data_IF_311000934369
#
_entry.id   IF_311000934369
#
_cell.length_a   1.000
_cell.length_b   1.000
_cell.length_c   1.000
_cell.angle_alpha   90.00
_cell.angle_beta   90.00
_cell.angle_gamma   90.00
#
_symmetry.space_group_name_H-M   'P 1'
#
loop_
_entity.id
_entity.type
_entity.pdbx_description
1 polymer ?
#
# COMPACT_ATOMS: atom_id res chain seq x y z
N UNK A 1 31.53 13.54 10.51
CA UNK A 1 30.04 12.58 10.40
C UNK A 1 29.44 14.04 9.73
N UNK A 2 28.91 13.34 8.48
CA UNK A 2 27.86 14.37 7.98
C UNK A 2 27.00 14.60 8.79
N UNK A 3 26.00 15.84 8.28
CA UNK A 3 24.54 15.94 8.85
C UNK A 3 23.94 16.10 7.62
N UNK A 4 22.37 15.82 7.96
CA UNK A 4 21.20 15.56 7.22
C UNK A 4 20.00 16.36 7.58
N UNK A 5 19.85 17.72 6.44
CA UNK A 5 18.94 18.27 6.93
C UNK A 5 17.79 17.98 5.82
N UNK A 6 16.73 18.45 6.09
CA UNK A 6 15.06 18.27 5.32
C UNK A 6 14.66 19.38 5.23
N UNK A 7 14.55 19.34 3.21
CA UNK A 7 13.84 20.82 3.47
C UNK A 7 12.54 20.08 2.46
N UNK A 8 11.14 20.92 2.67
CA UNK A 8 10.29 20.48 2.16
C UNK A 8 10.12 22.08 0.71
N UNK A 9 9.19 21.78 -0.11
CA UNK A 9 9.25 22.73 -1.58
C UNK A 9 7.37 22.83 -1.38
N UNK A 10 6.90 24.14 -1.95
CA UNK A 10 5.76 24.21 -2.50
C UNK A 10 5.52 24.19 -3.68
N UNK A 11 4.86 23.72 -4.22
CA UNK A 11 4.23 23.38 -5.53
C UNK A 11 3.48 23.32 -6.13
N UNK A 12 2.98 24.30 -7.43
CA UNK A 12 1.41 23.85 -8.02
C UNK A 12 1.49 22.50 -8.73
N UNK A 13 2.66 21.75 -8.75
CA UNK A 13 3.19 20.45 -9.73
C UNK A 13 2.80 19.00 -8.94
N UNK A 14 2.12 18.10 -9.04
CA UNK A 14 1.92 16.79 -8.57
C UNK A 14 3.29 16.15 -8.94
N UNK A 15 3.67 15.47 -7.18
CA UNK A 15 5.19 15.27 -7.52
C UNK A 15 5.16 14.19 -6.30
N UNK A 16 5.51 13.11 -6.54
CA UNK A 16 5.35 11.93 -6.10
C UNK A 16 6.18 12.59 -4.12
N UNK A 17 5.37 12.07 -2.75
CA UNK A 17 6.16 12.32 -1.80
C UNK A 17 7.29 11.57 -1.37
N UNK A 18 8.20 12.51 -1.39
CA UNK A 18 9.67 11.90 -1.48
C UNK A 18 10.72 12.92 -0.84
N UNK A 19 11.80 12.42 0.20
CA UNK A 19 12.70 12.87 0.24
C UNK A 19 14.08 13.16 -0.92
N UNK A 20 14.25 14.09 -1.43
CA UNK A 20 14.73 14.19 -2.75
C UNK A 20 16.33 15.00 -1.71
N UNK A 21 17.18 13.88 -2.43
CA UNK A 21 18.30 14.53 -2.49
C UNK A 21 19.41 14.69 -4.29
N UNK A 22 19.71 15.97 -4.68
CA UNK A 22 20.40 15.70 -5.93
C UNK A 22 21.29 14.58 -6.54
N UNK A 23 21.84 14.38 -5.34
CA UNK A 23 23.61 13.25 -5.64
C UNK A 23 22.57 11.95 -5.90
N UNK A 24 21.85 11.55 -5.02
CA UNK A 24 20.90 10.33 -5.04
C UNK A 24 20.47 10.24 -6.40
N UNK A 25 19.62 11.38 -6.84
CA UNK A 25 18.85 11.46 -7.96
C UNK A 25 19.90 11.31 -9.12
N UNK A 26 20.67 11.52 -9.03
CA UNK A 26 22.31 11.64 -10.00
C UNK A 26 22.43 10.18 -10.20
N UNK A 27 22.68 9.20 -8.97
CA UNK A 27 23.24 8.18 -8.88
C UNK A 27 22.59 6.79 -9.56
N UNK A 28 21.40 7.03 -9.07
CA UNK A 28 20.23 6.20 -9.76
C UNK A 28 20.19 6.36 -10.91
N UNK A 29 20.01 7.42 -11.68
CA UNK A 29 19.91 7.80 -13.27
C UNK A 29 21.06 7.19 -13.65
N UNK A 30 22.44 7.34 -13.43
CA UNK A 30 23.78 6.81 -13.82
C UNK A 30 23.96 4.77 -13.64
N UNK A 31 23.02 4.55 -12.37
CA UNK A 31 22.45 3.03 -12.38
C UNK A 31 21.49 2.24 -13.75
N UNK A 32 20.79 3.45 -13.67
CA UNK A 32 19.18 2.74 -14.45
C UNK A 32 19.81 3.14 -15.86
N UNK A 33 20.63 3.99 -16.31
CA UNK A 33 21.58 4.55 -17.89
C UNK A 33 22.54 3.86 -17.84
N UNK A 34 23.43 3.54 -17.29
CA UNK A 34 24.25 2.81 -17.50
C UNK A 34 25.49 3.84 -18.65
N UNK A 35 25.26 4.80 -18.45
CA UNK A 35 26.07 6.54 -18.68
C UNK A 35 26.00 7.28 -18.55
N UNK A 36 26.99 8.54 -18.22
CA UNK A 36 26.66 9.63 -17.88
C UNK A 36 25.66 10.75 -18.62
N UNK A 37 26.11 10.42 -19.80
CA UNK A 37 25.40 11.31 -20.91
C UNK A 37 23.65 10.67 -21.14
N UNK A 38 23.64 10.11 -21.20
CA UNK A 38 22.02 9.27 -20.83
C UNK A 38 21.40 9.52 -19.27
N UNK A 39 21.84 9.51 -18.61
CA UNK A 39 21.25 9.82 -16.80
C UNK A 39 21.18 11.67 -17.08
N UNK A 40 22.38 12.66 -17.31
CA UNK A 40 22.13 13.57 -17.92
C UNK A 40 20.73 13.67 -18.85
N UNK A 41 20.05 12.90 -19.95
CA UNK A 41 19.03 13.55 -20.57
C UNK A 41 17.62 12.91 -20.03
N UNK A 42 18.12 11.94 -19.25
CA UNK A 42 17.21 11.72 -18.59
C UNK A 42 16.38 12.37 -17.26
N UNK A 43 17.57 13.05 -16.88
CA UNK A 43 17.42 13.96 -15.52
C UNK A 43 17.19 15.74 -16.20
N UNK A 44 17.12 15.54 -17.33
CA UNK A 44 17.01 17.15 -17.91
C UNK A 44 18.05 18.13 -17.47
N UNK A 45 19.22 17.46 -17.84
CA UNK A 45 20.67 18.48 -17.08
C UNK A 45 21.45 18.10 -18.33
N UNK A 46 22.44 18.75 -18.18
CA UNK A 46 23.62 18.99 -18.83
C UNK A 46 24.61 18.10 -18.81
N UNK A 47 25.63 17.16 -19.78
CA UNK A 47 26.84 16.45 -18.59
C UNK A 47 27.65 17.30 -17.98
N UNK A 48 28.16 18.31 -18.69
CA UNK A 48 28.87 18.97 -17.77
C UNK A 48 28.68 19.00 -16.51
N UNK A 49 27.03 19.70 -16.33
CA UNK A 49 26.38 19.66 -14.60
C UNK A 49 26.60 18.43 -13.94
N UNK A 50 26.20 17.45 -14.42
CA UNK A 50 26.02 16.01 -14.06
C UNK A 50 27.44 15.53 -13.29
N UNK A 51 28.73 15.61 -14.65
CA UNK A 51 29.85 15.25 -13.88
C UNK A 51 30.36 16.32 -13.40
N UNK A 52 30.27 17.04 -13.25
CA UNK A 52 30.94 18.34 -12.11
C UNK A 52 30.02 18.25 -10.89
N UNK A 53 29.10 17.56 -10.69
CA UNK A 53 28.15 17.30 -9.61
C UNK A 53 28.60 16.43 -8.37
N UNK A 54 29.14 15.18 -9.60
CA UNK A 54 29.55 13.89 -9.41
C UNK A 54 30.91 13.98 -8.81
N UNK A 55 31.56 14.72 -9.55
CA UNK A 55 32.76 14.87 -8.86
C UNK A 55 33.45 15.83 -7.59
N UNK A 56 32.46 17.24 -7.35
CA UNK A 56 32.21 17.96 -6.10
C UNK A 56 32.18 16.80 -5.12
N UNK A 57 30.91 15.75 -5.46
CA UNK A 57 30.31 14.97 -4.19
C UNK A 57 31.62 14.09 -3.87
N UNK A 58 32.41 13.64 -4.66
CA UNK A 58 33.56 12.78 -4.81
C UNK A 58 34.38 13.68 -3.61
N UNK A 59 34.91 14.46 -4.22
CA UNK A 59 35.87 15.00 -3.42
C UNK A 59 35.14 15.73 -2.02
N UNK A 60 34.10 15.71 -1.39
CA UNK A 60 33.42 16.19 -0.31
C UNK A 60 33.16 14.80 0.80
N UNK A 61 32.84 13.80 -0.18
CA UNK A 61 33.28 12.40 0.46
C UNK A 61 34.18 11.51 0.99
N UNK A 62 35.23 12.05 -0.30
CA UNK A 62 37.04 10.78 -0.09
C UNK A 62 36.76 10.07 -0.67
N UNK A 63 35.55 9.47 -1.40
CA UNK A 63 35.34 8.22 -1.73
C UNK A 63 34.60 8.30 -3.72
N UNK A 64 35.03 7.31 -4.37
CA UNK A 64 34.31 7.59 -5.69
C UNK A 64 32.98 7.40 -5.48
N UNK A 65 32.04 7.66 -6.32
CA UNK A 65 30.90 7.06 -6.90
C UNK A 65 30.98 6.57 -7.91
N UNK A 66 31.41 6.94 -8.55
CA UNK A 66 31.31 5.92 -9.65
C UNK A 66 32.52 5.83 -10.61
N UNK A 67 32.40 3.89 -11.35
CA UNK A 67 33.44 4.01 -11.89
C UNK A 67 33.13 4.17 -13.65
N UNK A 68 34.03 4.76 -14.08
CA UNK A 68 34.52 5.18 -15.70
C UNK A 68 35.35 4.89 -16.09
N UNK A 69 35.74 3.63 -17.50
CA UNK A 69 36.85 4.16 -18.52
C UNK A 69 36.29 4.07 -19.16
N UNK A 70 37.17 4.62 -20.64
CA UNK A 70 36.59 4.64 -21.42
C UNK A 70 36.49 3.58 -22.57
N UNK A 71 35.29 3.96 -23.37
CA UNK A 71 34.88 2.65 -23.79
C UNK A 71 34.05 1.41 -22.67
N UNK A 72 33.58 2.06 -21.57
CA UNK A 72 32.95 1.04 -21.35
C UNK A 72 31.95 2.39 -20.37
N UNK A 73 30.70 1.25 -20.02
CA UNK A 73 29.23 1.50 -19.57
C UNK A 73 29.95 2.02 -18.41
N UNK A 74 29.19 3.82 -17.76
CA UNK A 74 29.64 4.17 -16.39
C UNK A 74 28.50 3.22 -15.45
N UNK A 75 29.54 2.87 -14.30
CA UNK A 75 28.51 2.32 -12.84
C UNK A 75 29.03 2.81 -11.99
N UNK A 76 28.00 2.33 -10.82
CA UNK A 76 28.33 3.00 -9.67
C UNK A 76 29.57 2.11 -9.09
N UNK A 77 30.37 2.87 -8.22
CA UNK A 77 31.78 2.36 -7.45
C UNK A 77 30.80 1.31 -6.48
N UNK A 78 31.51 0.20 -5.82
CA UNK A 78 30.67 -0.14 -4.66
C UNK A 78 30.15 0.96 -3.13
N UNK A 79 30.73 2.21 -3.38
CA UNK A 79 30.76 3.01 -2.54
C UNK A 79 29.28 3.71 -2.50
N UNK A 80 29.74 4.16 -3.97
CA UNK A 80 27.82 4.55 -4.68
C UNK A 80 26.93 3.65 -4.78
N UNK A 81 27.19 2.99 -4.44
CA UNK A 81 26.01 1.72 -4.61
C UNK A 81 25.39 1.32 -3.47
N UNK A 82 26.05 1.23 -2.09
CA UNK A 82 25.93 1.42 -1.02
C UNK A 82 25.00 2.53 -0.16
N UNK A 83 25.63 4.05 -1.19
CA UNK A 83 24.90 5.33 -0.45
C UNK A 83 23.23 4.75 -1.38
N UNK A 84 23.39 4.69 -2.33
CA UNK A 84 21.85 4.85 -3.10
C UNK A 84 21.19 3.25 -1.92
N UNK A 85 21.54 2.44 -1.83
CA UNK A 85 21.07 1.44 -1.18
C UNK A 85 20.47 1.78 -0.42
N UNK A 86 21.16 2.37 0.46
CA UNK A 86 20.87 2.60 2.10
C UNK A 86 19.44 3.79 2.25
N UNK A 87 20.15 4.98 1.12
CA UNK A 87 18.91 5.74 0.76
C UNK A 87 17.37 4.89 0.36
N UNK A 88 17.38 4.06 -0.23
CA UNK A 88 16.31 3.59 -1.04
C UNK A 88 15.66 2.87 0.32
N UNK A 89 16.25 2.14 0.81
CA UNK A 89 15.66 1.38 2.34
C UNK A 89 15.08 2.39 3.10
N UNK A 90 15.93 3.93 3.45
CA UNK A 90 15.64 4.33 4.11
C UNK A 90 13.99 4.85 3.90
N UNK A 91 14.32 5.48 2.41
CA UNK A 91 12.73 6.08 1.40
C UNK A 91 11.49 4.88 1.72
N UNK A 92 12.18 4.04 1.61
CA UNK A 92 10.64 2.86 1.65
C UNK A 92 10.28 2.61 3.07
N UNK A 93 11.19 2.99 4.03
CA UNK A 93 10.68 2.95 5.53
C UNK A 93 9.80 3.99 5.96
N UNK A 94 10.65 5.13 5.49
CA UNK A 94 9.70 6.46 5.93
C UNK A 94 8.70 7.01 4.78
N UNK A 95 8.05 6.04 3.76
CA UNK A 95 7.41 6.69 3.16
C UNK A 95 5.81 6.89 3.48
N UNK A 96 5.60 6.41 4.31
CA UNK A 96 4.08 6.49 5.13
C UNK A 96 4.09 7.59 6.03
N UNK A 97 5.31 8.02 6.40
CA UNK A 97 5.36 9.13 7.79
C UNK A 97 5.64 10.23 6.37
N UNK A 98 6.63 10.21 5.79
CA UNK A 98 6.63 10.84 4.61
C UNK A 98 5.15 11.77 4.24
N UNK A 99 4.49 10.85 3.48
CA UNK A 99 2.87 11.04 2.91
C UNK A 99 2.12 11.67 3.86
N UNK A 100 2.49 11.29 5.36
CA UNK A 100 1.26 11.64 6.33
C UNK A 100 1.47 13.11 6.69
N UNK A 101 3.06 13.18 6.36
CA UNK A 101 3.14 14.60 6.82
C UNK A 101 3.21 15.60 5.98
N UNK A 102 3.29 15.25 4.23
CA UNK A 102 2.62 16.00 3.50
C UNK A 102 1.36 16.29 3.79
N UNK A 103 0.55 15.05 3.83
CA UNK A 103 -1.15 15.54 3.99
C UNK A 103 -1.25 16.63 4.86
N UNK A 104 -0.78 16.40 6.30
CA UNK A 104 -1.02 17.28 7.43
C UNK A 104 -0.59 18.81 6.84
N UNK A 105 0.36 18.91 6.26
CA UNK A 105 1.07 20.15 5.39
C UNK A 105 -0.39 20.79 4.08
N UNK A 106 -0.79 19.47 3.85
CA UNK A 106 -1.36 19.93 2.06
C UNK A 106 -2.99 20.50 3.11
N UNK A 107 -3.05 19.61 3.65
CA UNK A 107 -4.46 20.32 4.64
C UNK A 107 -4.10 21.30 5.25
N UNK A 108 -3.58 21.85 5.65
CA UNK A 108 -3.12 23.12 6.62
C UNK A 108 -3.22 24.35 5.24
N UNK A 109 -2.46 24.34 4.09
CA UNK A 109 -2.14 25.21 3.20
C UNK A 109 -4.05 25.36 2.54
N UNK A 110 -4.57 23.45 2.60
CA UNK A 110 -5.88 23.43 1.44
C UNK A 110 -6.67 24.76 2.48
N UNK A 111 -6.87 24.63 3.66
CA UNK A 111 -7.90 25.39 4.55
C UNK A 111 -7.16 26.90 4.33
N UNK A 112 -6.25 27.22 4.26
CA UNK A 112 -5.42 28.49 4.16
C UNK A 112 -5.81 29.24 2.87
N UNK A 113 -6.07 28.51 1.63
CA UNK A 113 -6.11 29.01 0.47
C UNK A 113 -7.42 29.28 0.29
N UNK A 114 -7.98 28.10 0.82
CA UNK A 114 -10.03 27.99 0.47
C UNK A 114 -10.43 27.23 1.66
N UNK A 115 -11.46 28.40 2.19
CA UNK A 115 -12.42 27.92 3.51
C UNK A 115 -13.32 27.23 3.25
N UNK A 116 -13.83 26.75 2.09
CA UNK A 116 -14.87 26.16 0.77
C UNK A 116 -14.38 24.67 1.03
N UNK A 117 -13.07 24.12 0.87
CA UNK A 117 -12.30 23.08 0.92
C UNK A 117 -13.00 22.02 2.01
N UNK A 118 -13.54 20.44 1.35
CA UNK A 118 -13.98 19.60 1.74
C UNK A 118 -12.51 19.04 2.66
N UNK A 119 -12.45 18.59 4.15
CA UNK A 119 -11.92 17.58 4.96
C UNK A 119 -12.01 16.64 5.01
N UNK A 120 -11.74 15.22 4.74
CA UNK A 120 -12.00 13.94 5.13
C UNK A 120 -10.69 13.48 6.26
N UNK A 121 -11.60 13.22 7.23
CA UNK A 121 -10.18 12.17 7.94
C UNK A 121 -10.35 11.25 7.80
N UNK A 122 -9.56 10.23 7.12
CA UNK A 122 -9.19 9.21 7.15
C UNK A 122 -8.05 8.03 8.02
N UNK A 123 -8.35 7.23 8.20
CA UNK A 123 -7.35 5.94 8.82
C UNK A 123 -6.96 4.78 7.71
N UNK A 124 -6.51 4.40 7.19
CA UNK A 124 -6.01 3.53 6.54
C UNK A 124 -4.27 2.56 6.58
N UNK A 125 -4.03 1.41 6.15
CA UNK A 125 -2.94 0.66 5.76
C UNK A 125 -2.33 1.29 4.50
N UNK A 126 -1.21 1.54 4.67
CA UNK A 126 -0.61 2.64 3.69
C UNK A 126 -0.91 1.95 2.45
N UNK A 127 -1.15 2.35 1.36
CA UNK A 127 -1.93 1.74 -0.19
C UNK A 127 -1.53 2.88 -1.52
N UNK A 128 -0.85 1.91 -1.91
CA UNK A 128 -0.65 2.55 -3.25
C UNK A 128 -2.16 3.48 -3.87
N UNK A 129 -3.28 2.72 -4.12
CA UNK A 129 -4.58 3.33 -4.13
C UNK A 129 -5.21 4.64 -3.57
N UNK A 130 -4.65 4.38 -2.27
CA UNK A 130 -5.20 5.62 -1.15
C UNK A 130 -3.98 6.68 -2.08
N UNK A 131 -3.10 6.80 -1.94
CA UNK A 131 -2.27 7.54 -2.42
C UNK A 131 -2.88 8.24 -3.54
N UNK A 132 -2.72 7.54 -4.68
CA UNK A 132 -3.72 8.15 -6.02
C UNK A 132 -5.00 8.54 -5.78
N UNK A 133 -6.18 8.06 -5.29
CA UNK A 133 -7.10 8.55 -4.71
C UNK A 133 -7.25 10.24 -3.90
N UNK A 134 -5.79 10.01 -3.26
CA UNK A 134 -5.52 11.47 -2.62
C UNK A 134 -5.31 12.63 -3.67
N UNK A 135 -4.50 12.50 -4.59
CA UNK A 135 -4.60 13.22 -5.98
C UNK A 135 -5.98 13.37 -6.70
N UNK A 136 -6.71 12.56 -7.28
CA UNK A 136 -7.89 12.71 -7.67
C UNK A 136 -9.14 13.49 -6.88
N UNK A 137 -8.92 13.61 -5.70
CA UNK A 137 -9.85 14.08 -4.70
C UNK A 137 -9.46 15.92 -4.57
N UNK A 138 -8.48 15.81 -5.10
CA UNK A 138 -7.99 17.27 -4.50
C UNK A 138 -8.47 17.98 -5.64
N UNK A 139 -8.47 17.08 -7.21
CA UNK A 139 -8.94 18.11 -8.54
C UNK A 139 -10.33 18.42 -8.37
N UNK A 140 -11.77 17.54 -7.22
CA UNK A 140 -12.70 18.24 -7.16
C UNK A 140 -12.93 19.07 -5.51
N UNK A 141 -11.84 20.05 -5.09
CA UNK A 141 -12.33 20.10 -3.92
C UNK A 141 -12.35 19.34 -2.90
N UNK A 142 -12.15 18.28 -2.43
CA UNK A 142 -12.04 17.52 -1.36
C UNK A 142 -10.31 17.13 -1.43
N UNK A 143 -10.18 17.64 -0.43
CA UNK A 143 -8.86 16.98 0.76
C UNK A 143 -8.81 15.89 1.40
N UNK A 144 -8.51 14.44 1.33
CA UNK A 144 -7.70 13.63 1.85
C UNK A 144 -6.82 13.82 3.42
N UNK A 145 -7.19 13.68 4.12
CA UNK A 145 -6.21 13.92 6.04
C UNK A 145 -6.07 12.40 5.72
N UNK A 146 -4.63 11.89 4.88
CA UNK A 146 -4.91 10.35 5.22
C UNK A 146 -3.96 10.15 6.27
N UNK A 147 -4.28 9.20 7.33
CA UNK A 147 -3.15 8.89 8.57
C UNK A 147 -2.89 7.31 8.15
N UNK A 148 -1.78 6.82 8.47
CA UNK A 148 -1.30 5.46 7.76
C UNK A 148 -1.14 4.39 9.14
N UNK A 149 -2.50 3.58 9.65
CA UNK A 149 -2.45 2.78 10.46
C UNK A 149 -2.59 1.25 10.26
N UNK A 150 -2.58 0.14 10.64
CA UNK A 150 -3.17 -0.88 10.77
C UNK A 150 -4.63 -0.59 10.04
N UNK A 151 -5.04 -1.76 9.41
CA UNK A 151 -6.36 -1.85 9.57
C UNK A 151 -7.72 -1.55 10.47
N UNK A 152 -6.81 -2.81 11.72
CA UNK A 152 -7.73 -2.95 12.73
C UNK A 152 -7.54 -1.55 13.67
N UNK A 153 -6.54 -0.97 14.14
CA UNK A 153 -6.47 0.66 14.72
C UNK A 153 -7.43 1.08 13.72
N UNK A 154 -7.17 1.70 12.49
CA UNK A 154 -8.02 2.83 11.46
C UNK A 154 -9.56 2.17 12.12
N UNK A 155 -10.04 1.06 12.07
CA UNK A 155 -11.47 0.42 12.49
C UNK A 155 -11.82 1.23 14.08
N UNK A 156 -10.93 1.04 15.20
CA UNK A 156 -10.90 1.79 16.39
C UNK A 156 -11.08 2.79 16.45
N UNK A 157 -10.17 3.68 15.48
CA UNK A 157 -10.20 5.41 15.16
C UNK A 157 -11.36 5.84 14.74
N UNK A 158 -12.04 5.31 14.12
CA UNK A 158 -13.21 5.94 13.28
C UNK A 158 -14.61 5.28 14.71
N UNK A 159 -14.48 3.78 15.58
CA UNK A 159 -15.07 4.23 16.50
C UNK A 159 -15.07 4.89 17.74
N UNK A 160 -13.96 5.74 17.56
CA UNK A 160 -13.31 6.62 18.74
C UNK A 160 -13.90 7.80 18.33
N UNK A 161 -14.19 8.25 17.38
CA UNK A 161 -14.36 9.83 16.48
C UNK A 161 -13.07 10.06 15.84
N UNK A 162 -11.96 9.35 15.85
CA UNK A 162 -10.71 9.65 15.80
C UNK A 162 -10.61 10.29 14.16
N UNK A 163 -11.28 9.60 13.13
CA UNK A 163 -11.76 9.63 11.61
C UNK A 163 -13.00 9.50 11.58
N UNK A 164 -13.27 10.44 10.19
CA UNK A 164 -14.78 9.58 9.59
C UNK A 164 -14.84 8.72 8.54
N UNK A 165 -13.71 7.95 7.98
CA UNK A 165 -13.50 7.07 7.27
C UNK A 165 -12.08 5.86 7.79
N UNK A 166 -12.36 4.97 7.52
CA UNK A 166 -11.47 3.72 8.17
C UNK A 166 -11.06 2.67 6.79
N UNK A 167 -10.09 2.67 6.45
CA UNK A 167 -9.85 1.67 5.38
C UNK A 167 -9.77 0.38 5.80
N UNK A 168 -10.01 -0.81 5.40
CA UNK A 168 -9.90 -1.65 5.73
C UNK A 168 -9.97 -3.49 4.79
N UNK A 169 -8.91 -4.30 4.70
CA UNK A 169 -9.43 -5.59 3.95
C UNK A 169 -9.83 -6.32 4.34
N UNK A 170 -10.38 -7.21 3.51
CA UNK A 170 -10.97 -8.48 3.77
C UNK A 170 -10.92 -9.84 2.37
N UNK A 171 -10.48 -10.76 2.91
CA UNK A 171 -9.99 -11.94 1.48
C UNK A 171 -11.29 -12.00 0.98
N UNK A 172 -11.25 -12.06 0.13
CA UNK A 172 -12.46 -13.05 -1.28
C UNK A 172 -12.30 -14.28 -1.03
N UNK A 173 -13.14 -14.74 -1.21
CA UNK A 173 -13.22 -16.66 -1.37
C UNK A 173 -12.76 -16.59 -2.85
N UNK A 174 -12.09 -17.77 -2.53
CA UNK A 174 -11.85 -18.49 -3.93
C UNK A 174 -13.34 -18.92 -4.95
N UNK A 175 -13.71 -19.19 -4.27
CA UNK A 175 -15.25 -20.30 -4.82
C UNK A 175 -16.31 -18.48 -4.57
N UNK A 176 -16.89 -17.89 -4.99
CA UNK A 176 -18.02 -17.31 -4.67
C UNK A 176 -19.49 -17.65 -4.59
N UNK A 177 -19.53 -17.95 -2.73
CA UNK A 177 -20.98 -18.14 -2.09
C UNK A 177 -20.34 -19.24 -1.61
N UNK A 178 -19.18 -19.65 -1.04
CA UNK A 178 -18.48 -20.56 -0.20
C UNK A 178 -18.22 -19.78 0.89
N UNK A 179 -18.63 -21.10 2.08
CA UNK A 179 -18.94 -20.35 3.31
C UNK A 179 -17.20 -20.38 3.18
N UNK A 180 -16.78 -19.27 3.83
CA UNK A 180 -15.49 -19.10 4.75
C UNK A 180 -15.76 -19.80 6.36
N UNK A 181 -15.33 -20.78 7.01
CA UNK A 181 -14.99 -21.26 8.43
C UNK A 181 -14.39 -19.97 9.19
N UNK A 182 -15.17 -19.45 10.10
CA UNK A 182 -14.80 -18.88 11.31
C UNK A 182 -13.35 -17.97 10.98
N UNK A 183 -13.11 -17.34 9.74
CA UNK A 183 -11.84 -17.03 9.56
C UNK A 183 -10.87 -15.42 10.83
N UNK A 184 -9.48 -15.87 10.31
CA UNK A 184 -9.39 -14.98 11.46
C UNK A 184 -9.52 -13.72 11.04
N UNK A 185 -10.02 -12.92 9.88
CA UNK A 185 -10.28 -12.08 9.31
C UNK A 185 -11.64 -11.35 10.02
N UNK A 186 -12.81 -12.90 10.37
CA UNK A 186 -14.24 -12.65 11.38
C UNK A 186 -13.55 -11.98 12.85
N UNK A 187 -12.35 -13.05 13.22
CA UNK A 187 -12.76 -13.02 14.98
C UNK A 187 -12.03 -11.22 15.30
N UNK A 188 -11.17 -10.85 14.43
CA UNK A 188 -10.23 -8.95 13.86
C UNK A 188 -11.51 -8.49 13.73
N UNK A 189 -12.46 -8.47 12.76
CA UNK A 189 -13.08 -7.56 12.33
C UNK A 189 -14.47 -7.58 13.06
N UNK A 190 -15.06 -8.47 13.29
CA UNK A 190 -16.57 -8.69 13.42
C UNK A 190 -16.59 -7.96 14.94
N UNK A 191 -15.66 -8.02 15.76
CA UNK A 191 -16.11 -7.08 17.22
C UNK A 191 -15.85 -5.66 16.64
N UNK A 192 -15.55 -5.02 15.82
CA UNK A 192 -15.23 -3.74 15.78
C UNK A 192 -16.24 -3.08 14.77
N UNK A 193 -16.68 -4.14 14.04
CA UNK A 193 -17.37 -3.83 13.42
C UNK A 193 -19.42 -3.69 13.67
N UNK A 194 -20.58 -3.14 13.56
CA UNK A 194 -21.91 -2.70 13.83
C UNK A 194 -22.51 -3.34 12.77
N UNK A 195 -23.63 -3.43 12.58
CA UNK A 195 -24.52 -3.31 11.99
C UNK A 195 -25.31 -2.45 12.56
N UNK A 196 -26.31 -1.63 11.23
CA UNK A 196 -26.82 -0.43 11.64
C UNK A 196 -25.83 0.85 11.92
N UNK A 197 -25.16 0.58 12.84
CA UNK A 197 -23.68 1.98 13.11
C UNK A 197 -23.24 2.15 11.81
N UNK A 198 -22.62 1.06 10.93
CA UNK A 198 -21.56 1.27 10.33
C UNK A 198 -21.95 0.70 8.78
N UNK A 199 -21.67 1.38 7.88
CA UNK A 199 -21.74 1.86 6.80
C UNK A 199 -20.30 1.21 5.94
N UNK A 200 -20.25 0.24 5.14
CA UNK A 200 -19.16 0.14 4.08
C UNK A 200 -19.57 0.82 2.24
N UNK A 201 -18.67 1.12 2.27
CA UNK A 201 -18.43 1.71 0.59
C UNK A 201 -17.39 0.68 -0.19
N UNK A 202 -17.67 0.47 -1.41
CA UNK A 202 -16.78 -0.14 -2.00
C UNK A 202 -15.96 0.44 -2.47
N UNK A 203 -14.88 0.13 -2.84
CA UNK A 203 -13.01 0.89 -3.13
C UNK A 203 -12.61 -0.44 -3.97
N UNK A 204 -12.30 -0.84 -4.15
CA UNK A 204 -11.06 -1.72 -4.82
C UNK A 204 -10.98 -3.49 -4.59
N UNK A 205 -10.64 -3.87 -5.41
CA UNK A 205 -10.15 -5.60 -5.40
C UNK A 205 -8.74 -5.16 -5.74
N UNK A 206 -7.99 -6.01 -4.79
CA UNK A 206 -6.09 -5.90 -5.23
C UNK A 206 -5.83 -7.78 -4.97
N UNK A 207 -5.15 -8.18 -5.98
CA UNK A 207 -4.14 -9.45 -5.71
C UNK A 207 -3.33 -8.98 -4.14
N UNK A 208 -3.19 -10.45 -3.55
CA UNK A 208 -1.87 -10.20 -3.11
C UNK A 208 -1.04 -11.78 -2.37
N UNK A 209 -0.21 -11.68 -2.88
CA UNK A 209 1.31 -12.62 -3.04
C UNK A 209 2.13 -12.71 -2.49
N UNK A 210 3.12 -13.44 -3.17
CA UNK A 210 4.85 -13.49 -2.84
C UNK A 210 5.55 -12.65 -3.72
N UNK A 211 5.71 -11.39 -3.50
CA UNK A 211 6.95 -10.58 -3.72
C UNK A 211 8.37 -11.25 -4.16
N UNK A 212 8.90 -11.93 -4.93
CA UNK A 212 9.96 -12.24 -5.64
C UNK A 212 11.36 -11.55 -6.22
N UNK A 213 12.29 -12.09 -6.21
CA UNK A 213 13.44 -11.36 -7.03
C UNK A 213 12.75 -11.53 -8.66
N UNK A 214 13.49 -10.68 -9.97
CA UNK A 214 13.25 -10.75 -10.78
C UNK A 214 13.78 -12.52 -11.69
N UNK A 215 12.70 -13.02 -12.39
CA UNK A 215 13.08 -14.42 -12.56
C UNK A 215 12.25 -14.92 -11.28
N UNK A 216 12.20 -15.38 -10.23
CA UNK A 216 12.43 -16.02 -9.71
C UNK A 216 13.06 -17.25 -9.37
N UNK A 217 13.98 -16.49 -9.17
CA UNK A 217 15.35 -17.89 -9.32
C UNK A 217 14.96 -18.56 -8.11
N UNK A 218 14.59 -18.74 -6.82
CA UNK A 218 14.48 -19.61 -6.40
C UNK A 218 12.88 -21.12 -6.61
N UNK A 219 11.99 -19.87 -7.62
CA UNK A 219 10.68 -20.80 -8.05
C UNK A 219 9.71 -21.03 -6.82
N UNK A 220 9.63 -19.74 -6.20
CA UNK A 220 8.63 -19.93 -5.50
C UNK A 220 7.29 -19.56 -6.33
N UNK A 221 6.42 -21.12 -5.32
CA UNK A 221 5.60 -20.80 -5.98
C UNK A 221 4.14 -20.73 -5.17
N UNK A 222 4.89 -20.74 -3.79
CA UNK A 222 3.55 -20.82 -2.64
C UNK A 222 3.50 -20.54 -0.88
N UNK A 223 2.90 -20.37 -0.30
CA UNK A 223 3.60 -20.46 0.96
C UNK A 223 4.24 -21.62 1.94
N UNK A 224 3.94 -22.39 1.02
CA UNK A 224 5.15 -23.36 1.51
C UNK A 224 6.57 -24.01 1.17
N UNK A 225 6.56 -23.05 0.17
CA UNK A 225 8.09 -22.85 -0.33
C UNK A 225 8.72 -22.22 0.48
N UNK A 226 8.21 -21.11 1.46
CA UNK A 226 9.04 -20.18 2.65
C UNK A 226 9.13 -21.14 3.70
N UNK A 227 8.83 -22.26 3.91
CA UNK A 227 9.79 -23.21 5.01
C UNK A 227 10.62 -23.77 3.95
N UNK A 228 10.58 -23.72 2.92
CA UNK A 228 12.43 -24.43 2.80
C UNK A 228 13.35 -24.05 3.11
N UNK A 229 14.95 -24.93 3.44
CA UNK A 229 15.92 -24.32 4.31
C UNK A 229 16.75 -23.31 3.31
N UNK A 230 16.91 -22.24 4.15
CA UNK A 230 17.80 -21.26 3.15
C UNK A 230 16.82 -19.96 2.62
N UNK A 231 15.67 -20.31 2.77
CA UNK A 231 14.68 -19.16 2.17
C UNK A 231 14.54 -17.97 3.15
N UNK A 232 14.76 -16.99 2.36
CA UNK A 232 15.12 -15.64 3.87
C UNK A 232 13.22 -14.89 3.02
N UNK A 233 12.32 -14.49 4.45
CA UNK A 233 11.39 -13.93 4.59
C UNK A 233 11.28 -12.71 4.99
N UNK A 234 10.67 -11.70 4.60
CA UNK A 234 10.08 -10.43 5.19
C UNK A 234 8.52 -10.34 5.03
N UNK A 235 8.37 -9.86 6.64
CA UNK A 235 6.94 -9.74 6.79
C UNK A 235 5.89 -8.24 6.42
N UNK A 236 5.02 -7.87 6.93
CA UNK A 236 4.70 -6.82 7.27
C UNK A 236 4.54 -6.64 8.38
N UNK A 237 3.96 -5.48 9.24
CA UNK A 237 4.13 -5.30 10.24
C UNK A 237 1.94 -5.82 10.76
N UNK A 238 2.35 -6.50 12.10
CA UNK A 238 1.05 -7.39 13.13
C UNK A 238 0.41 -5.57 12.92
N UNK A 239 -0.80 -6.56 12.90
CA UNK A 239 -1.85 -5.65 12.50
C UNK A 239 -2.62 -4.90 11.15
N UNK A 240 -1.82 -5.12 10.47
CA UNK A 240 -1.80 -4.82 9.19
C UNK A 240 -3.03 -5.85 8.40
N UNK A 241 -3.95 -5.54 7.49
CA UNK A 241 -4.44 -6.58 6.82
C UNK A 241 -4.11 -7.43 6.15
N UNK A 242 -3.17 -6.48 5.57
CA UNK A 242 -1.77 -7.93 4.86
C UNK A 242 -1.68 -9.01 6.05
N UNK A 243 -0.79 -8.97 7.08
CA UNK A 243 -0.52 -9.78 8.05
C UNK A 243 -1.53 -10.44 8.26
N UNK A 244 -2.89 -9.93 8.89
CA UNK A 244 -4.20 -10.97 9.04
C UNK A 244 -4.01 -11.76 8.09
N UNK A 245 -4.33 -11.37 6.64
CA UNK A 245 -4.38 -12.61 5.50
C UNK A 245 -3.26 -13.59 5.74
N UNK A 246 -1.74 -13.10 5.79
CA UNK A 246 -0.83 -14.29 5.65
C UNK A 246 -1.12 -15.31 6.62
N UNK A 247 -1.35 -14.58 7.84
CA UNK A 247 -1.55 -15.51 9.13
C UNK A 247 -3.24 -16.42 8.85
N UNK A 248 -3.62 -15.69 8.38
CA UNK A 248 -4.85 -16.73 7.75
C UNK A 248 -4.31 -18.31 6.45
N UNK A 249 -4.26 -17.16 5.80
CA UNK A 249 -3.73 -18.18 4.75
C UNK A 249 -2.62 -19.51 5.05
N UNK A 250 -1.56 -19.07 6.34
CA UNK A 250 -0.65 -20.29 6.70
C UNK A 250 -1.34 -20.81 7.93
N UNK A 251 -2.55 -20.67 8.50
CA UNK A 251 -3.33 -21.51 9.03
C UNK A 251 -4.39 -22.13 8.57
N UNK A 252 -4.47 -22.00 7.57
CA UNK A 252 -5.46 -23.02 6.17
C UNK A 252 -4.00 -24.57 6.11
N UNK A 253 -2.87 -23.61 5.66
CA UNK A 253 -2.02 -24.84 5.22
C UNK A 253 -1.47 -25.39 6.41
N UNK A 254 -1.83 -25.11 7.30
CA UNK A 254 -1.21 -25.83 9.03
C UNK A 254 0.30 -25.17 8.91
N UNK A 255 0.83 -24.82 8.75
CA UNK A 255 1.85 -24.17 8.32
C UNK A 255 2.38 -23.02 9.75
N UNK A 256 3.33 -23.38 10.43
CA UNK A 256 3.48 -22.43 11.19
C UNK A 256 4.41 -21.04 11.47
N UNK A 257 4.37 -20.15 11.43
CA UNK A 257 5.04 -18.80 11.48
C UNK A 257 6.57 -19.17 11.77
N UNK A 258 6.91 -20.32 12.95
CA UNK A 258 8.14 -20.17 13.26
C UNK A 258 8.87 -21.44 12.30
N UNK A 259 8.08 -21.97 11.54
CA UNK A 259 9.24 -22.61 10.38
C UNK A 259 8.96 -21.69 9.44
N UNK A 260 8.87 -20.62 8.99
CA UNK A 260 9.46 -19.22 8.37
C UNK A 260 10.50 -18.73 9.04
N UNK A 261 11.85 -18.71 8.09
CA UNK A 261 13.01 -17.66 8.57
C UNK A 261 12.79 -16.54 7.89
N UNK A 262 12.61 -15.30 8.99
CA UNK A 262 12.32 -14.14 8.98
C UNK A 262 10.52 -13.68 9.50
N UNK A 263 9.60 -14.41 9.31
CA UNK A 263 8.72 -14.10 9.76
C UNK A 263 7.90 -13.17 10.58
N UNK A 264 9.18 -13.22 11.80
CA UNK A 264 9.24 -12.06 12.55
C UNK A 264 10.01 -10.31 12.34
N UNK A 265 10.60 -10.48 11.03
CA UNK A 265 11.13 -9.57 10.13
C UNK A 265 10.18 -8.80 9.16
N UNK A 266 9.60 -7.46 10.32
CA UNK A 266 8.55 -6.90 9.65
C UNK A 266 8.85 -5.51 9.31
N UNK A 267 7.88 -5.41 8.34
CA UNK A 267 8.19 -4.02 7.80
C UNK A 267 7.47 -3.14 7.02
N UNK A 268 7.21 -1.43 7.81
CA UNK A 268 6.15 -0.55 8.51
C UNK A 268 4.89 -0.39 6.54
N UNK A 269 5.97 -0.92 5.59
CA UNK A 269 5.10 -0.68 4.65
C UNK A 269 5.06 -1.63 3.32
N UNK A 270 4.50 -1.90 2.07
CA UNK A 270 4.34 -2.49 1.12
C UNK A 270 5.66 -2.20 0.07
N UNK A 271 6.14 -1.42 -0.03
CA UNK A 271 6.88 -0.65 -0.55
C UNK A 271 8.40 -1.24 0.01
N UNK A 272 8.50 -1.42 1.61
CA UNK A 272 9.68 -1.33 1.97
C UNK A 272 9.77 -3.17 2.20
N UNK A 273 8.88 -3.94 2.15
CA UNK A 273 9.13 -5.11 2.17
C UNK A 273 9.34 -5.61 0.86
N UNK A 274 8.98 -5.05 -0.28
CA UNK A 274 9.06 -4.95 -1.87
C UNK A 274 11.00 -4.23 -1.72
N UNK A 275 11.17 -3.54 -1.01
CA UNK A 275 12.67 -2.85 -1.18
C UNK A 275 13.75 -3.73 -0.53
N UNK A 276 13.49 -4.89 0.31
CA UNK A 276 14.23 -5.34 1.17
C UNK A 276 14.30 -6.98 0.48
N UNK A 277 13.45 -7.42 -0.14
CA UNK A 277 13.71 -8.09 -1.40
C UNK A 277 14.65 -7.53 -2.72
N UNK A 278 14.09 -6.54 -3.22
CA UNK A 278 15.21 -6.10 -4.55
C UNK A 278 16.86 -5.79 -3.49
N UNK A 279 16.85 -5.28 -2.58
CA UNK A 279 18.23 -5.33 -1.72
C UNK A 279 18.74 -6.86 -1.30
N UNK A 280 17.89 -7.92 -2.01
CA UNK A 280 18.61 -9.02 -1.64
C UNK A 280 19.00 -9.43 -0.13
N UNK A 281 18.05 -8.71 0.70
CA UNK A 281 17.73 -9.03 2.48
C UNK A 281 17.37 -10.26 2.46
N UNK A 282 15.86 -10.13 1.52
CA UNK A 282 15.31 -11.46 1.89
C UNK A 282 14.68 -11.99 0.28
N UNK A 283 14.65 -13.05 0.20
CA UNK A 283 14.18 -13.83 -1.05
C UNK A 283 12.95 -13.58 -1.38
N UNK A 284 11.86 -13.47 -0.43
CA UNK A 284 10.52 -13.23 -0.58
C UNK A 284 9.95 -12.04 0.13
N UNK A 285 8.92 -11.42 0.30
CA UNK A 285 8.05 -11.14 1.14
C UNK A 285 6.45 -11.17 0.70
N UNK A 286 5.58 -11.42 1.47
CA UNK A 286 3.81 -11.16 1.22
C UNK A 286 3.30 -9.44 0.57
N UNK A 287 3.02 -9.29 0.05
CA UNK A 287 2.13 -7.90 -0.11
C UNK A 287 1.46 -7.76 -1.58
N UNK A 288 1.28 -6.68 -1.89
CA UNK A 288 0.49 -6.11 -2.87
C UNK A 288 1.65 -6.15 -4.48
N UNK A 289 1.04 -6.66 -5.59
CA UNK A 289 1.78 -6.59 -7.09
C UNK A 289 2.28 -5.49 -7.29
N UNK A 290 1.36 -4.09 -7.22
CA UNK A 290 1.70 -2.79 -7.53
C UNK A 290 3.26 -2.08 -6.62
N UNK A 291 3.77 -2.84 -5.40
CA UNK A 291 4.71 -2.78 -5.04
C UNK A 291 6.01 -3.55 -5.79
N UNK A 292 5.58 -4.95 -5.80
CA UNK A 292 6.53 -5.70 -6.50
C UNK A 292 7.47 -4.47 -8.11
N UNK A 293 6.07 -4.61 -8.85
CA UNK A 293 6.36 -4.29 -10.21
C UNK A 293 7.02 -2.80 -9.60
N UNK A 294 6.58 -1.93 -9.00
CA UNK A 294 7.58 -0.36 -8.92
C UNK A 294 8.98 -0.62 -8.56
N UNK A 295 9.25 -1.47 -8.32
CA UNK A 295 10.98 -2.10 -7.94
C UNK A 295 11.56 -3.24 -9.22
N UNK A 296 10.33 -3.42 -10.25
CA UNK A 296 11.11 -4.56 -11.41
C UNK A 296 11.43 -6.05 -10.76
N UNK A 297 10.73 -6.14 -9.75
CA UNK A 297 10.26 -7.63 -8.99
C UNK A 297 9.24 -8.11 -9.56
N UNK A 298 9.51 -9.30 -9.32
CA UNK A 298 8.27 -10.74 -9.99
C UNK A 298 7.28 -11.17 -8.90
N UNK A 299 5.98 -10.96 -9.09
CA UNK A 299 5.38 -11.43 -8.46
C UNK A 299 4.52 -12.76 -8.48
N UNK A 300 4.09 -13.66 -7.20
CA UNK A 300 3.15 -14.71 -7.49
C UNK A 300 1.84 -14.65 -6.92
N UNK A 301 0.89 -14.49 -7.37
CA UNK A 301 -0.42 -14.64 -6.72
C UNK A 301 -1.19 -15.61 -6.04
N UNK A 302 -1.22 -14.89 -4.92
CA UNK A 302 -2.15 -16.04 -3.90
C UNK A 302 -3.74 -15.80 -3.48
N UNK A 303 -3.97 -14.66 -3.61
CA UNK A 303 -5.26 -13.92 -3.08
C UNK A 303 -6.15 -13.00 -3.33
N UNK A 304 -6.73 -13.00 -3.76
CA UNK A 304 -7.70 -11.21 -3.77
C UNK A 304 -8.73 -11.27 -2.55
N UNK A 305 -8.35 -9.92 -2.62
CA UNK A 305 -9.04 -9.42 -1.22
C UNK A 305 -10.32 -7.91 -1.71
N UNK A 306 -10.79 -7.90 -1.03
CA UNK A 306 -11.84 -6.23 -1.16
C UNK A 306 -11.18 -5.49 -0.55
N UNK A 307 -11.03 -4.37 -0.63
CA UNK A 307 -10.73 -3.36 0.18
C UNK A 307 -12.01 -2.21 0.10
N UNK A 308 -12.78 -2.27 1.16
CA UNK A 308 -13.77 -1.59 1.81
C UNK A 308 -13.05 -0.16 2.84
N UNK A 309 -14.01 1.11 2.37
CA UNK A 309 -14.07 2.01 3.27
C UNK A 309 -14.69 2.02 4.50
N UNK A 310 -14.72 1.74 5.64
CA UNK A 310 -15.61 2.19 6.95
C UNK A 310 -15.98 3.17 7.23
N UNK A 311 -17.35 3.91 7.07
CA UNK A 311 -18.11 4.83 8.14
C UNK A 311 -19.28 4.77 8.89
N UNK A 312 -19.38 5.76 9.49
CA UNK A 312 -20.18 5.95 10.43
C UNK A 312 -21.83 5.74 9.41
N UNK A 313 -23.01 5.59 9.86
CA UNK A 313 -24.31 5.97 8.89
C UNK A 313 -24.43 7.13 8.69
N UNK A 314 -24.38 8.01 10.09
CA UNK A 314 -24.23 9.39 10.16
C UNK A 314 -23.29 10.55 9.77
N UNK A 315 -22.59 9.80 9.05
CA UNK A 315 -21.63 10.45 8.23
C UNK A 315 -22.07 10.58 6.79
N UNK A 316 -23.09 9.55 6.20
CA UNK A 316 -23.16 9.30 4.92
C UNK A 316 -23.39 10.70 3.96
N UNK A 317 -24.27 11.39 4.54
CA UNK A 317 -25.31 12.70 4.28
C UNK A 317 -24.24 14.05 4.25
N UNK A 318 -23.00 13.70 5.55
CA UNK A 318 -22.29 15.09 5.08
C UNK A 318 -21.27 15.33 4.02
N UNK A 319 -20.79 16.15 3.45
CA UNK A 319 -20.14 17.07 2.18
C UNK A 319 -19.20 16.38 1.90
N UNK A 320 -18.23 16.24 2.66
CA UNK A 320 -16.84 15.73 2.24
C UNK A 320 -17.28 14.35 2.07
N UNK A 321 -17.99 13.15 2.66
CA UNK A 321 -18.44 11.89 2.45
C UNK A 321 -19.27 12.00 0.80
N UNK A 322 -20.08 12.89 0.43
CA UNK A 322 -20.66 12.72 -0.52
C UNK A 322 -19.79 13.06 -1.67
N UNK A 323 -18.54 14.17 -1.67
CA UNK A 323 -18.05 14.40 -2.41
C UNK A 323 -17.00 13.03 -2.79
N UNK A 324 -16.26 12.38 -1.87
CA UNK A 324 -15.61 11.33 -2.07
C UNK A 324 -16.29 10.17 -2.52
N UNK A 325 -17.90 10.27 -2.39
CA UNK A 325 -18.96 8.76 -3.09
C UNK A 325 -18.58 9.49 -4.69
N UNK A 326 -18.69 10.92 -4.94
CA UNK A 326 -18.29 11.32 -6.38
C UNK A 326 -17.58 10.82 -6.94
N UNK A 327 -16.51 11.56 -5.98
CA UNK A 327 -15.19 11.16 -6.85
C UNK A 327 -15.01 9.31 -6.62
N UNK A 328 -15.16 8.62 -6.33
CA UNK A 328 -15.09 7.54 -6.23
C UNK A 328 -16.29 6.52 -7.41
N UNK A 329 -16.88 7.48 -8.33
CA UNK A 329 -17.97 6.72 -9.49
C UNK A 329 -17.34 6.99 -10.32
N UNK A 330 -16.57 8.63 -10.58
CA UNK A 330 -16.24 8.60 -11.85
C UNK A 330 -15.69 8.07 -12.99
N UNK A 331 -15.96 7.80 -14.16
CA UNK A 331 -14.77 6.89 -14.89
C UNK A 331 -13.15 7.00 -14.64
N UNK A 332 -12.56 8.27 -14.47
CA UNK A 332 -11.58 8.94 -14.62
C UNK A 332 -10.75 7.81 -13.26
N UNK A 333 -11.25 7.96 -12.13
CA UNK A 333 -10.90 7.06 -11.41
C UNK A 333 -10.81 5.66 -11.40
N UNK A 334 -12.16 5.06 -11.90
CA UNK A 334 -12.10 3.79 -12.38
C UNK A 334 -11.29 3.04 -13.10
N UNK A 335 -10.56 3.88 -14.03
CA UNK A 335 -10.00 3.87 -15.21
C UNK A 335 -8.41 3.86 -14.58
N UNK A 336 -7.85 5.08 -13.62
CA UNK A 336 -6.66 5.32 -12.82
C UNK A 336 -6.30 4.32 -11.82
N UNK A 337 -7.46 3.34 -11.42
CA UNK A 337 -7.50 2.29 -10.54
C UNK A 337 -7.06 1.24 -11.26
N UNK A 338 -7.84 0.93 -12.65
CA UNK A 338 -7.37 -0.49 -13.10
C UNK A 338 -6.11 -0.48 -13.60
N UNK A 339 -5.68 0.84 -13.98
CA UNK A 339 -4.05 0.50 -14.14
C UNK A 339 -2.57 0.32 -13.23
N UNK A 340 -3.08 0.24 -12.35
CA UNK A 340 -2.49 -0.34 -10.49
C UNK A 340 -2.48 -1.55 -11.10
N UNK A 341 -1.24 -2.33 -10.97
CA UNK A 341 -1.11 -3.29 -11.42
C UNK A 341 -1.26 -3.97 -10.25
N UNK A 342 -2.17 -5.21 -10.20
CA UNK A 342 -3.31 -6.27 -9.41
C UNK A 342 -4.30 -5.10 -8.55
N UNK A 343 -4.90 -4.31 -9.26
CA UNK A 343 -5.72 -3.81 -8.28
C UNK A 343 -6.72 -3.52 -9.53
N UNK A 344 -8.40 -3.48 -9.51
CA UNK A 344 -9.29 -3.01 -10.06
C UNK A 344 -10.54 -2.45 -9.14
N UNK A 345 -11.31 -1.93 -10.01
CA UNK A 345 -12.27 -1.17 -8.92
C UNK A 345 -13.39 -2.18 -8.19
N UNK A 346 -13.63 -1.60 -7.59
CA UNK A 346 -15.00 -3.48 -6.68
C UNK A 346 -16.35 -2.13 -6.29
N UNK A 347 -17.18 -2.42 -6.88
CA UNK A 347 -18.31 -1.85 -6.65
C UNK A 347 -18.22 -0.27 -5.90
N UNK A 348 -17.02 0.52 -6.70
CA UNK A 348 -16.47 1.71 -6.31
C UNK A 348 -17.49 2.76 -6.66
N UNK A 349 -17.54 3.53 -4.44
CA UNK A 349 -18.24 4.32 -3.98
C UNK A 349 -20.01 3.99 -4.01
N UNK A 350 -20.25 2.80 -4.22
CA UNK A 350 -21.34 2.10 -3.94
C UNK A 350 -21.36 2.31 -2.49
N UNK A 351 -22.22 2.40 -1.66
CA UNK A 351 -23.15 2.35 -0.37
C UNK A 351 -23.59 0.68 0.07
N UNK A 352 -22.66 -0.05 1.17
CA UNK A 352 -22.88 -1.69 1.08
C UNK A 352 -23.17 -1.93 2.17
N UNK A 353 -24.05 -2.60 2.49
CA UNK A 353 -24.51 -3.67 3.97
C UNK A 353 -23.76 -4.44 4.35
N UNK A 354 -23.12 -4.53 5.54
CA UNK A 354 -22.02 -5.52 6.07
C UNK A 354 -23.07 -6.95 5.68
N UNK A 355 -24.25 -7.30 5.99
CA UNK A 355 -24.57 -8.31 5.43
C UNK A 355 -24.59 -8.75 4.27
N UNK A 356 -24.24 -7.61 3.23
CA UNK A 356 -24.42 -8.29 1.03
C UNK A 356 -23.04 -8.58 1.45
N UNK A 357 -21.82 -8.15 1.83
CA UNK A 357 -20.02 -8.36 1.53
C UNK A 357 -19.18 -8.72 2.46
N UNK A 358 -20.08 -9.26 3.83
CA UNK A 358 -19.09 -9.59 5.18
C UNK A 358 -19.65 -11.09 5.06
N UNK A 359 -18.71 -12.34 4.69
CA UNK A 359 -19.79 -13.66 4.50
C UNK A 359 -20.49 -13.42 6.18
N UNK A 360 -19.38 -12.99 7.13
CA UNK A 360 -19.45 -13.87 8.52
C UNK A 360 -20.93 -12.80 9.17
N UNK A 361 -21.56 -12.02 8.64
CA UNK A 361 -22.85 -11.15 9.04
C UNK A 361 -23.73 -11.79 8.40
N UNK A 362 -24.29 -12.30 7.51
CA UNK A 362 -25.81 -13.53 7.32
C UNK A 362 -26.42 -13.26 8.03
N UNK A 363 -27.43 -12.68 8.14
CA UNK A 363 -28.74 -12.84 9.37
C UNK A 363 -29.04 -14.08 9.05
N UNK A 364 -29.19 -15.26 9.57
CA UNK A 364 -30.23 -16.55 8.99
C UNK A 364 -31.12 -16.34 8.99
N UNK A 365 -31.96 -16.47 7.75
CA UNK A 365 -33.19 -16.22 7.22
C UNK A 365 -34.47 -17.51 8.40
N UNK A 366 -34.74 -16.45 8.93
CA UNK A 366 -36.32 -17.49 9.57
C UNK A 366 -36.44 -18.29 8.68
N UNK A 367 -36.43 -19.73 8.89
CA UNK A 367 -37.25 -20.87 8.19
C UNK A 367 -38.17 -20.36 8.40
N UNK A 368 -39.23 -20.50 7.61
CA UNK A 368 -40.55 -20.12 8.15
C UNK A 368 -41.39 -21.86 8.61
N UNK A 369 -41.41 -21.79 9.12
CA UNK A 369 -42.32 -22.47 10.50
C UNK A 369 -43.22 -23.14 9.43
N UNK A 370 -43.73 -23.85 8.69
CA UNK A 370 -45.00 -24.49 8.27
C UNK A 370 -45.66 -24.99 9.29
N UNK A 371 -46.56 -24.13 10.14
CA UNK A 371 -47.84 -24.70 10.59
C UNK A 371 -48.46 -25.79 9.45
N UNK A 372 -48.05 -26.92 10.62
CA UNK A 372 -48.81 -28.16 9.95
C UNK A 372 -50.58 -27.97 9.91
N UNK A 373 -51.09 -27.19 9.68
CA UNK A 373 -52.94 -27.70 9.82
C UNK A 373 -53.11 -29.09 9.66
N UNK A 374 -53.08 -29.30 11.45
CA UNK A 374 -54.13 -30.52 11.75
C UNK A 374 -55.19 -29.89 11.57
N UNK A 375 -55.94 -30.77 10.85
CA UNK A 375 -57.31 -31.37 10.69
C UNK A 375 -57.99 -32.31 11.94
N UNK A 376 -58.47 -31.64 12.86
CA UNK A 376 -59.27 -32.69 13.60
C UNK A 376 -60.72 -33.06 13.21
N UNK A 377 -60.61 -34.02 12.37
CA UNK A 377 -62.82 -34.68 12.37
C UNK A 377 -62.68 -34.89 13.92
N UNK A 378 -63.90 -34.30 14.25
CA UNK A 378 -65.55 -35.25 15.06
C UNK A 378 -65.83 -33.42 15.74
#
# INVERSE_FOLDING_TARGET
MHRISLHYALSTAAAPALIRNPLLDLLQAVAECGSISAAARALDLSYRHVWGELKRWELELGQPLILWEKGQAARLSEFGAKLLLAERQVQARLLPQIEALRADLERAFAIAFDDAVHVLSFHASHDDALAALGDEARGGGLHLDIRFTGSVDAIRALNEGRCTMAGFHVRLPAVPGSRVASSHSQRTYKPLLRPGLHKLIGFARRSQGLIVARGNPLRLRGLLDLARPGVRFVNRARGTGTRVVLDELLGELGLSGSAIRGYGADEPSHAAVAQAVASGQADAGFGIEASARSRGLDFVPLVEEAYFLACLKSTLDQPATRALLVVLRTAEWQQRLAQLPGYAPMQSGEVLSMSRVLPWWRFGGRVGGGRSDREVDQ
#
